data_IF_392820416506
#
_entry.id   IF_392820416506
#
_cell.length_a   1.000
_cell.length_b   1.000
_cell.length_c   1.000
_cell.angle_alpha   90.00
_cell.angle_beta   90.00
_cell.angle_gamma   90.00
#
_symmetry.space_group_name_H-M   'P 1'
#
loop_
_entity.id
_entity.type
_entity.pdbx_description
1 polymer ?
#
# COMPACT_ATOMS: atom_id res chain seq x y z
N UNK A 1 12.62 108.15 -62.30
CA UNK A 1 13.00 107.69 -60.86
C UNK A 1 12.15 107.41 -59.60
N UNK A 2 11.76 106.80 -59.08
CA UNK A 2 11.14 106.91 -57.83
C UNK A 2 9.96 105.95 -57.83
N UNK A 3 9.27 104.92 -57.62
CA UNK A 3 7.71 104.17 -57.46
C UNK A 3 7.95 104.45 -55.93
N UNK A 4 6.11 105.11 -55.98
CA UNK A 4 5.87 104.68 -54.68
C UNK A 4 5.37 103.75 -54.37
N UNK A 5 5.27 102.68 -53.14
CA UNK A 5 4.96 101.47 -52.85
C UNK A 5 3.70 101.93 -51.69
N UNK A 6 2.61 101.36 -52.13
CA UNK A 6 0.95 101.28 -51.41
C UNK A 6 1.04 100.43 -50.39
N UNK A 7 1.39 100.89 -49.38
CA UNK A 7 1.10 99.41 -48.72
C UNK A 7 -0.45 98.83 -47.91
N UNK A 8 -0.84 97.84 -48.67
CA UNK A 8 -1.77 97.09 -48.32
C UNK A 8 -1.63 95.85 -47.81
N UNK A 9 -1.71 95.46 -46.28
CA UNK A 9 -1.52 93.92 -46.33
C UNK A 9 -2.74 93.30 -46.11
N UNK A 10 -3.16 91.99 -47.31
CA UNK A 10 -4.28 91.50 -46.62
C UNK A 10 -4.08 90.56 -45.46
N UNK A 11 -4.69 90.80 -44.31
CA UNK A 11 -4.60 89.58 -43.01
C UNK A 11 -5.97 88.88 -42.98
N UNK A 12 -5.40 87.48 -43.67
CA UNK A 12 -5.84 86.40 -43.01
C UNK A 12 -5.54 84.87 -44.22
N UNK A 13 -4.80 84.52 -44.15
CA UNK A 13 -4.53 83.15 -44.60
C UNK A 13 -5.25 82.12 -43.68
N UNK A 14 -6.14 81.17 -44.19
CA UNK A 14 -6.50 80.21 -43.82
C UNK A 14 -5.60 79.26 -43.10
N UNK A 15 -5.70 78.96 -42.10
CA UNK A 15 -4.80 77.64 -40.51
C UNK A 15 -5.17 76.50 -41.96
N UNK A 16 -4.05 76.12 -42.64
CA UNK A 16 -4.46 74.50 -42.96
C UNK A 16 -4.08 73.76 -42.10
N UNK A 17 -4.46 73.15 -41.41
CA UNK A 17 -4.54 72.27 -40.53
C UNK A 17 -4.05 70.78 -41.19
N UNK A 18 -2.98 70.33 -40.67
CA UNK A 18 -2.26 69.08 -41.24
C UNK A 18 -2.62 68.05 -40.66
N UNK A 19 -3.55 67.13 -41.70
CA UNK A 19 -4.11 65.65 -41.01
C UNK A 19 -2.37 65.44 -40.01
N UNK A 20 -3.00 65.32 -39.16
CA UNK A 20 -2.12 64.30 -38.08
C UNK A 20 -2.22 62.73 -38.56
N UNK A 21 -1.17 62.66 -39.01
CA UNK A 21 -1.01 60.90 -39.71
C UNK A 21 -0.84 60.31 -38.74
N UNK A 22 -2.07 59.72 -38.36
CA UNK A 22 -2.13 58.29 -37.24
C UNK A 22 -1.34 57.54 -37.39
N UNK A 23 -0.33 57.35 -37.06
CA UNK A 23 0.72 56.37 -36.96
C UNK A 23 -0.31 55.29 -36.34
N UNK A 24 -0.80 54.16 -37.05
CA UNK A 24 -1.26 52.93 -36.32
C UNK A 24 0.03 52.25 -35.66
N UNK A 25 0.49 52.52 -34.27
CA UNK A 25 1.44 51.71 -33.33
C UNK A 25 0.82 50.54 -33.00
N UNK A 26 0.19 49.47 -33.44
CA UNK A 26 -0.35 48.35 -33.00
C UNK A 26 1.41 48.03 -31.97
N UNK A 27 0.71 48.02 -30.70
CA UNK A 27 2.22 47.17 -30.30
C UNK A 27 2.92 45.98 -30.48
N UNK A 28 4.16 45.80 -30.52
CA UNK A 28 4.80 44.53 -30.92
C UNK A 28 4.02 44.03 -30.46
N UNK A 29 3.74 42.67 -31.12
CA UNK A 29 3.13 40.83 -30.47
C UNK A 29 4.40 40.55 -29.51
N UNK A 30 3.95 40.54 -28.37
CA UNK A 30 4.94 39.52 -27.72
C UNK A 30 5.75 38.29 -28.08
N UNK A 31 7.08 38.06 -28.04
CA UNK A 31 7.54 37.28 -28.33
C UNK A 31 6.83 35.63 -27.67
N UNK A 32 6.10 34.80 -29.00
CA UNK A 32 6.12 33.85 -28.93
C UNK A 32 7.42 32.63 -28.45
N UNK A 33 7.56 32.57 -27.13
CA UNK A 33 8.62 31.22 -26.64
C UNK A 33 7.60 30.06 -27.44
N UNK A 34 8.01 29.55 -28.04
CA UNK A 34 7.63 28.13 -28.23
C UNK A 34 8.93 27.22 -27.25
N UNK A 35 7.92 26.46 -26.97
CA UNK A 35 8.66 25.51 -25.80
C UNK A 35 9.18 24.57 -26.11
N UNK A 36 10.65 24.23 -26.64
CA UNK A 36 11.55 22.83 -27.23
C UNK A 36 10.34 21.78 -26.93
N UNK A 37 9.98 20.92 -27.69
CA UNK A 37 9.40 19.92 -27.51
C UNK A 37 10.62 18.66 -26.80
N UNK A 38 10.54 18.42 -25.35
CA UNK A 38 11.41 17.50 -25.23
C UNK A 38 11.28 15.91 -25.65
N UNK A 39 12.38 15.69 -26.10
CA UNK A 39 12.41 14.36 -26.91
C UNK A 39 12.47 13.29 -25.87
N UNK A 40 11.65 12.00 -25.86
CA UNK A 40 11.94 10.84 -25.27
C UNK A 40 12.81 10.69 -23.97
N UNK A 41 13.91 10.80 -24.83
CA UNK A 41 14.96 10.73 -24.12
C UNK A 41 15.37 11.89 -22.85
N UNK A 42 15.02 13.06 -23.11
CA UNK A 42 15.15 13.96 -22.16
C UNK A 42 14.25 13.66 -21.38
N UNK A 43 12.76 13.82 -21.33
CA UNK A 43 11.56 13.54 -20.85
C UNK A 43 11.83 12.41 -19.81
N UNK A 44 12.56 11.19 -20.20
CA UNK A 44 12.86 10.11 -19.06
C UNK A 44 13.90 10.56 -18.21
N UNK A 45 15.29 11.13 -18.71
CA UNK A 45 16.42 11.40 -17.93
C UNK A 45 15.94 12.53 -16.57
N UNK A 46 15.00 13.52 -17.40
CA UNK A 46 14.30 14.56 -16.29
C UNK A 46 13.19 13.71 -14.88
N UNK A 47 12.59 13.13 -15.59
CA UNK A 47 11.60 12.18 -14.99
C UNK A 47 12.16 10.77 -13.99
N UNK A 48 13.09 10.59 -14.48
CA UNK A 48 14.18 9.32 -13.94
C UNK A 48 13.81 9.68 -12.32
N UNK A 49 14.90 10.89 -11.43
CA UNK A 49 14.59 10.46 -10.47
C UNK A 49 13.82 10.90 -9.87
N UNK A 50 12.41 11.36 -10.04
CA UNK A 50 11.29 11.21 -9.54
C UNK A 50 10.46 9.95 -9.52
N UNK A 51 10.78 9.23 -10.95
CA UNK A 51 10.34 7.91 -10.91
C UNK A 51 11.04 6.75 -9.65
N UNK A 52 12.14 7.17 -9.70
CA UNK A 52 13.47 6.05 -8.67
C UNK A 52 12.69 6.95 -7.15
N UNK A 53 12.13 7.93 -6.93
CA UNK A 53 12.13 8.63 -5.39
C UNK A 53 10.39 7.69 -5.05
N UNK A 54 9.51 7.44 -6.06
CA UNK A 54 8.22 6.82 -6.01
C UNK A 54 8.41 5.12 -6.05
N UNK A 55 9.89 4.67 -6.56
CA UNK A 55 9.89 3.57 -6.73
C UNK A 55 10.67 2.81 -5.35
N UNK A 56 11.32 3.81 -4.62
CA UNK A 56 11.57 3.77 -3.49
C UNK A 56 10.84 3.96 -2.25
N UNK A 57 10.16 5.07 -2.36
CA UNK A 57 9.29 5.35 -1.34
C UNK A 57 8.29 4.05 -1.17
N UNK A 58 7.02 4.23 -2.62
CA UNK A 58 6.57 2.81 -2.61
C UNK A 58 7.27 1.06 -1.80
N UNK A 59 8.58 1.03 -2.11
CA UNK A 59 9.38 -0.17 -1.57
C UNK A 59 9.27 0.14 0.00
N UNK A 60 9.44 1.17 0.55
CA UNK A 60 9.81 1.06 2.01
C UNK A 60 8.66 1.64 2.65
N UNK A 61 7.54 1.78 1.75
CA UNK A 61 6.29 1.87 2.71
C UNK A 61 5.43 0.47 2.72
N UNK A 62 5.59 -0.35 1.59
CA UNK A 62 5.42 -2.14 1.41
C UNK A 62 6.75 -3.03 2.54
N UNK A 63 7.74 -2.01 3.00
CA UNK A 63 8.66 -3.41 3.73
C UNK A 63 7.82 -2.98 5.73
N UNK A 64 7.47 -0.90 5.40
CA UNK A 64 7.38 -1.20 6.87
C UNK A 64 5.72 -2.04 7.05
N UNK A 65 4.76 -2.88 6.14
CA UNK A 65 3.64 -3.54 6.81
C UNK A 65 4.20 -5.07 6.89
N UNK A 66 4.92 -5.67 7.95
CA UNK A 66 4.89 -6.75 7.97
C UNK A 66 3.53 -7.68 8.37
N UNK A 67 3.11 -8.50 7.01
CA UNK A 67 1.76 -9.23 7.06
C UNK A 67 0.61 -9.21 6.08
N UNK A 68 1.08 -7.51 5.54
CA UNK A 68 0.42 -7.49 4.66
C UNK A 68 0.12 -8.15 3.00
N UNK A 69 1.67 -8.88 2.60
CA UNK A 69 1.66 -9.33 2.27
C UNK A 69 2.24 -10.65 2.44
N UNK A 70 2.35 -12.11 1.69
CA UNK A 70 3.71 -13.03 1.85
C UNK A 70 4.88 -12.37 1.39
N UNK A 71 6.04 -12.64 1.94
CA UNK A 71 7.11 -12.41 1.20
C UNK A 71 7.13 -13.36 0.02
N UNK A 72 8.29 -12.23 -0.89
CA UNK A 72 8.88 -13.55 -1.85
C UNK A 72 9.15 -14.74 -1.21
N UNK A 73 8.99 -15.64 -2.41
CA UNK A 73 10.14 -17.18 -1.95
C UNK A 73 11.34 -17.42 -1.40
N UNK A 74 11.93 -16.09 -1.70
CA UNK A 74 13.62 -16.14 -1.62
C UNK A 74 13.50 -15.36 0.04
N UNK A 75 12.68 -14.83 0.66
CA UNK A 75 12.53 -14.19 2.08
C UNK A 75 11.73 -15.57 2.60
N UNK A 76 11.51 -16.70 2.32
CA UNK A 76 10.79 -17.35 2.94
C UNK A 76 11.69 -19.05 3.40
N UNK A 77 11.47 -19.52 3.99
CA UNK A 77 12.04 -20.60 4.73
C UNK A 77 11.24 -22.31 4.03
N UNK A 78 12.38 -23.02 3.96
CA UNK A 78 11.89 -24.30 3.39
C UNK A 78 10.33 -24.64 3.86
N UNK A 79 9.58 -24.88 2.60
CA UNK A 79 8.59 -25.42 2.85
C UNK A 79 8.21 -26.35 3.71
N UNK A 80 7.72 -27.06 5.15
CA UNK A 80 7.09 -27.67 5.86
C UNK A 80 6.14 -28.54 5.93
N UNK A 81 5.82 -29.53 4.97
CA UNK A 81 4.61 -29.95 4.81
C UNK A 81 4.42 -30.76 6.29
N UNK A 82 2.60 -30.20 7.13
CA UNK A 82 2.16 -31.00 8.13
C UNK A 82 0.80 -31.56 8.00
N UNK A 83 0.82 -32.59 8.58
CA UNK A 83 -0.53 -33.47 8.51
C UNK A 83 -0.70 -34.35 10.18
N UNK A 84 -1.65 -34.14 10.22
CA UNK A 84 -2.50 -34.06 11.70
C UNK A 84 -3.82 -34.00 11.87
N UNK A 85 -4.14 -34.94 12.89
CA UNK A 85 -5.56 -33.87 13.62
C UNK A 85 -5.49 -33.08 14.48
N UNK A 86 -5.98 -32.37 14.77
CA UNK A 86 -5.46 -30.75 15.98
C UNK A 86 -6.64 -31.52 16.57
N UNK A 87 -6.53 -31.59 17.86
CA UNK A 87 -7.76 -30.88 19.01
C UNK A 87 -8.00 -30.12 19.80
N UNK A 88 -8.39 -29.42 20.62
CA UNK A 88 -8.49 -28.48 21.17
C UNK A 88 -7.50 -29.21 22.19
N UNK A 89 -6.75 -27.65 22.85
CA UNK A 89 -5.28 -27.98 23.89
C UNK A 89 -6.46 -28.43 25.50
N UNK A 90 -5.75 -28.99 26.08
CA UNK A 90 -6.32 -29.36 27.34
C UNK A 90 -5.49 -30.10 28.07
N UNK A 91 -6.50 -30.61 29.33
CA UNK A 91 -5.71 -31.85 29.99
C UNK A 91 -5.60 -32.85 29.37
N UNK A 92 -4.06 -33.50 28.91
CA UNK A 92 -3.80 -34.38 28.11
C UNK A 92 -2.86 -33.69 26.84
N UNK A 93 -1.98 -33.98 26.64
CA UNK A 93 -0.98 -33.54 25.72
C UNK A 93 -1.49 -34.00 24.76
N UNK A 94 -2.10 -33.63 23.42
CA UNK A 94 -1.95 -33.54 22.40
C UNK A 94 -1.03 -33.13 21.19
N UNK A 95 -0.47 -33.68 20.67
CA UNK A 95 0.91 -33.30 20.31
C UNK A 95 0.23 -32.62 19.30
N UNK A 96 -0.41 -32.50 18.31
CA UNK A 96 -1.49 -31.30 17.67
C UNK A 96 -2.52 -30.69 18.27
N UNK A 97 -2.64 -29.44 18.71
CA UNK A 97 -3.40 -28.94 19.78
C UNK A 97 -3.68 -27.55 19.62
N UNK A 98 -4.89 -26.84 19.14
CA UNK A 98 -5.49 -25.78 18.82
C UNK A 98 -5.41 -24.54 20.45
N UNK A 99 -5.08 -23.99 20.43
CA UNK A 99 -4.47 -22.86 21.72
C UNK A 99 -6.24 -21.63 21.65
N UNK A 100 -5.58 -21.04 20.36
CA UNK A 100 -6.99 -20.33 20.21
C UNK A 100 -7.10 -19.89 18.55
N UNK A 101 -7.64 -18.72 17.98
CA UNK A 101 -8.20 -18.37 16.88
C UNK A 101 -6.21 -18.11 15.88
N UNK A 102 -5.81 -17.67 16.48
CA UNK A 102 -4.43 -17.28 15.77
C UNK A 102 -3.32 -18.62 16.33
N UNK A 103 -3.47 -19.31 17.40
CA UNK A 103 -1.90 -19.92 17.61
C UNK A 103 -2.44 -21.70 17.97
N UNK A 104 -1.68 -22.60 17.63
CA UNK A 104 -1.64 -24.00 17.72
C UNK A 104 -0.48 -24.69 18.14
N UNK A 105 -0.05 -25.37 18.61
CA UNK A 105 0.73 -26.32 18.52
C UNK A 105 0.87 -27.74 17.95
N UNK A 106 2.49 -27.74 17.89
CA UNK A 106 3.10 -28.71 17.34
C UNK A 106 4.06 -29.69 18.42
N UNK A 107 3.90 -30.53 18.87
CA UNK A 107 4.52 -30.83 19.94
C UNK A 107 4.80 -29.89 20.85
N UNK A 108 6.26 -29.61 21.41
CA UNK A 108 6.66 -28.34 21.89
C UNK A 108 6.53 -26.60 21.14
N UNK A 109 6.44 -26.96 20.02
CA UNK A 109 6.47 -25.86 18.96
C UNK A 109 5.37 -24.88 19.23
N UNK A 110 4.75 -23.67 19.61
CA UNK A 110 3.79 -22.74 19.33
C UNK A 110 3.95 -22.02 18.13
N UNK A 111 2.84 -22.19 17.64
CA UNK A 111 3.19 -21.63 16.21
C UNK A 111 1.98 -20.43 16.17
N UNK A 112 2.03 -19.01 15.72
CA UNK A 112 1.27 -18.05 15.47
C UNK A 112 0.80 -18.03 14.12
N UNK A 113 0.24 -17.86 13.65
CA UNK A 113 -0.42 -17.53 12.13
C UNK A 113 -0.23 -15.89 11.80
N UNK A 114 0.42 -15.92 10.88
CA UNK A 114 1.32 -14.50 10.57
C UNK A 114 -0.27 -13.85 9.62
N UNK A 115 -0.32 -12.65 9.57
CA UNK A 115 -1.34 -11.71 9.22
C UNK A 115 -2.81 -11.57 9.85
N UNK A 116 -3.06 -12.49 11.10
CA UNK A 116 -4.13 -12.23 11.57
C UNK A 116 -3.61 -12.21 13.26
N UNK A 117 -5.15 -11.50 13.31
CA UNK A 117 -5.49 -11.23 15.08
C UNK A 117 -6.86 -11.66 15.41
N UNK A 118 -6.49 -12.97 16.41
CA UNK A 118 -8.18 -13.40 16.88
C UNK A 118 -8.46 -12.98 18.41
N UNK A 119 -9.60 -13.26 19.28
CA UNK A 119 -10.00 -12.96 20.63
C UNK A 119 -9.30 -13.72 21.15
N UNK A 120 -8.41 -13.77 22.28
CA UNK A 120 -7.93 -14.78 23.01
C UNK A 120 -8.66 -15.58 23.92
N UNK A 121 -8.62 -16.98 23.65
CA UNK A 121 -9.10 -17.51 24.83
C UNK A 121 -9.21 -17.36 26.39
N UNK A 122 -8.35 -16.63 27.33
CA UNK A 122 -8.62 -16.22 28.66
C UNK A 122 -9.13 -14.43 28.42
N UNK A 123 -10.66 -14.87 27.86
CA UNK A 123 -11.16 -13.53 27.57
C UNK A 123 -11.96 -12.67 28.75
N UNK A 124 -11.25 -11.33 28.46
CA UNK A 124 -11.92 -10.29 29.87
C UNK A 124 -13.38 -9.89 29.90
N UNK A 125 -14.04 -10.36 28.44
CA UNK A 125 -16.01 -10.10 28.52
C UNK A 125 -16.49 -11.10 28.20
N UNK A 126 -17.79 -11.16 27.88
CA UNK A 126 -18.56 -12.59 27.29
C UNK A 126 -18.50 -12.65 25.53
N UNK A 127 -18.39 -11.36 25.11
CA UNK A 127 -18.28 -11.25 23.56
C UNK A 127 -17.21 -11.55 23.16
N UNK A 128 -16.07 -11.85 23.41
CA UNK A 128 -14.54 -11.63 23.52
C UNK A 128 -14.48 -13.53 23.70
N UNK A 129 -15.45 -13.85 24.86
CA UNK A 129 -15.08 -15.13 24.86
C UNK A 129 -15.86 -16.43 23.90
N UNK A 130 -17.53 -15.86 23.11
CA UNK A 130 -17.68 -16.35 22.33
C UNK A 130 -16.94 -16.30 20.82
N UNK A 131 -16.79 -14.86 20.57
CA UNK A 131 -15.30 -15.05 19.56
C UNK A 131 -14.33 -15.58 19.33
N UNK A 132 -13.77 -15.67 20.68
CA UNK A 132 -12.70 -16.55 20.65
C UNK A 132 -12.73 -18.19 20.16
N UNK A 133 -13.92 -18.51 20.80
CA UNK A 133 -14.11 -20.17 20.92
C UNK A 133 -14.80 -20.21 19.04
N UNK A 134 -15.56 -19.17 18.42
CA UNK A 134 -16.16 -19.21 17.49
C UNK A 134 -14.86 -19.18 16.38
N UNK A 135 -13.36 -18.44 16.85
CA UNK A 135 -12.36 -18.81 15.84
C UNK A 135 -11.32 -19.80 16.25
N UNK A 136 -11.33 -20.14 17.13
CA UNK A 136 -10.47 -21.54 17.62
C UNK A 136 -11.32 -22.73 17.43
N UNK A 137 -12.38 -22.56 17.25
CA UNK A 137 -13.12 -23.80 16.22
C UNK A 137 -12.89 -23.49 14.95
N UNK A 138 -12.93 -22.59 14.30
CA UNK A 138 -12.76 -22.35 12.87
C UNK A 138 -11.82 -22.21 12.57
N UNK A 139 -10.19 -22.37 13.14
CA UNK A 139 -9.40 -22.63 13.26
C UNK A 139 -8.87 -24.02 12.89
N UNK A 140 -9.06 -24.66 14.15
CA UNK A 140 -8.79 -26.20 14.43
C UNK A 140 -10.13 -26.66 12.78
N UNK A 141 -11.05 -26.50 12.54
CA UNK A 141 -11.82 -26.98 10.93
C UNK A 141 -11.04 -26.84 10.20
N UNK A 142 -10.14 -25.77 9.94
CA UNK A 142 -9.26 -25.53 8.78
C UNK A 142 -8.39 -26.65 8.48
N UNK A 143 -7.44 -26.59 10.35
CA UNK A 143 -6.19 -27.59 9.91
C UNK A 143 -6.50 -28.73 9.56
N UNK A 144 -7.80 -29.41 9.91
CA UNK A 144 -8.20 -30.83 9.76
C UNK A 144 -8.56 -30.81 8.43
N UNK A 145 -8.47 -30.04 7.65
CA UNK A 145 -9.61 -30.36 6.01
C UNK A 145 -8.35 -31.17 5.45
N UNK A 146 -7.41 -31.33 6.05
CA UNK A 146 -5.82 -32.18 5.68
C UNK A 146 -4.91 -31.84 5.68
N UNK A 147 -3.38 -31.72 5.20
CA UNK A 147 -2.28 -31.74 5.05
C UNK A 147 -2.35 -30.22 4.50
N UNK A 148 -1.32 -29.66 5.33
CA UNK A 148 -1.09 -28.06 4.74
C UNK A 148 0.75 -27.63 4.70
N UNK A 149 0.81 -26.72 4.41
CA UNK A 149 2.07 -26.13 4.18
C UNK A 149 2.16 -24.98 5.63
N UNK A 150 3.28 -24.82 5.60
CA UNK A 150 3.77 -23.99 6.60
C UNK A 150 5.27 -23.59 6.43
N UNK A 151 5.39 -22.35 6.06
CA UNK A 151 6.47 -21.22 5.61
C UNK A 151 6.95 -20.04 7.19
N UNK A 152 7.82 -19.53 6.94
CA UNK A 152 8.45 -18.67 8.16
C UNK A 152 9.07 -17.85 7.22
N UNK A 153 9.11 -16.26 7.92
CA UNK A 153 9.53 -15.24 7.06
C UNK A 153 11.09 -15.77 7.82
N UNK A 154 12.35 -14.98 6.99
CA UNK A 154 13.67 -15.50 7.34
C UNK A 154 14.06 -14.71 8.31
N UNK A 155 13.90 -13.11 8.43
CA UNK A 155 14.44 -12.39 9.07
C UNK A 155 14.24 -12.04 10.28
N UNK A 156 12.30 -12.59 10.64
CA UNK A 156 11.68 -12.88 11.57
C UNK A 156 10.84 -14.23 11.82
N UNK A 157 11.47 -14.90 11.98
CA UNK A 157 11.06 -16.69 12.48
C UNK A 157 10.23 -16.87 13.49
N UNK A 158 10.41 -15.75 14.43
CA UNK A 158 9.68 -16.32 15.31
C UNK A 158 9.32 -14.35 16.70
N UNK A 159 8.50 -14.43 17.34
CA UNK A 159 7.86 -13.24 17.83
C UNK A 159 8.59 -13.25 19.29
N UNK A 160 8.58 -11.66 20.08
CA UNK A 160 9.28 -11.92 21.33
C UNK A 160 8.87 -12.62 22.57
N UNK A 161 7.71 -13.54 22.72
CA UNK A 161 7.44 -14.78 23.51
C UNK A 161 8.28 -15.70 22.64
N UNK A 162 8.62 -15.99 21.77
CA UNK A 162 9.37 -17.37 21.46
C UNK A 162 8.36 -18.18 20.85
N UNK A 163 7.37 -17.66 20.07
CA UNK A 163 6.22 -18.54 19.26
C UNK A 163 6.53 -18.24 17.38
N UNK A 164 6.66 -19.22 16.89
CA UNK A 164 7.17 -19.79 15.80
C UNK A 164 6.04 -18.69 14.77
N UNK A 165 6.71 -17.74 14.03
CA UNK A 165 5.55 -16.44 12.96
C UNK A 165 5.55 -17.84 12.00
N UNK A 166 4.16 -18.43 11.78
CA UNK A 166 4.41 -19.24 10.20
C UNK A 166 3.12 -18.55 9.86
N UNK A 167 3.79 -18.92 8.01
CA UNK A 167 2.45 -18.40 7.03
C UNK A 167 1.65 -19.43 6.68
N UNK A 168 1.04 -19.88 7.07
CA UNK A 168 0.17 -21.24 6.24
C UNK A 168 -1.15 -21.70 5.31
N UNK A 169 -0.60 -22.47 4.02
CA UNK A 169 -1.50 -22.69 3.21
C UNK A 169 -1.82 -23.86 2.78
N UNK A 170 -2.72 -23.98 1.84
CA UNK A 170 -3.08 -25.17 1.49
C UNK A 170 -2.88 -24.91 -0.34
N UNK A 171 -2.06 -25.84 -1.07
CA UNK A 171 -2.07 -25.78 -2.70
C UNK A 171 -3.19 -27.20 -3.28
N UNK A 172 -4.14 -26.69 -3.56
CA UNK A 172 -5.08 -27.49 -3.86
C UNK A 172 -4.37 -28.21 -5.56
N UNK A 173 -5.03 -29.30 -6.25
CA UNK A 173 -4.70 -29.79 -7.24
C UNK A 173 -4.56 -29.47 -8.66
N UNK A 174 -5.28 -27.64 -8.93
CA UNK A 174 -5.06 -27.08 -9.60
C UNK A 174 -4.16 -25.77 -9.13
N UNK A 175 -3.44 -26.23 -8.39
CA UNK A 175 -2.56 -25.18 -8.33
C UNK A 175 -3.12 -23.73 -7.69
N UNK A 176 -4.01 -23.81 -6.90
CA UNK A 176 -4.79 -22.68 -6.42
C UNK A 176 -4.29 -22.89 -4.46
N UNK A 177 -3.66 -21.21 -4.21
CA UNK A 177 -3.55 -21.57 -2.85
C UNK A 177 -4.55 -20.90 -2.04
N UNK A 178 -4.93 -21.85 -1.17
CA UNK A 178 -6.14 -21.48 0.03
C UNK A 178 -5.05 -21.23 1.08
N UNK A 179 -4.39 -19.22 1.08
CA UNK A 179 -4.42 -18.96 2.98
C UNK A 179 -4.99 -19.04 3.88
N UNK A 180 -4.21 -19.56 4.79
CA UNK A 180 -5.28 -19.69 6.17
C UNK A 180 -5.64 -18.73 6.57
N UNK A 181 -4.85 -17.47 6.62
CA UNK A 181 -4.69 -16.17 6.99
C UNK A 181 -6.11 -15.70 6.33
N UNK A 182 -6.40 -15.70 4.77
CA UNK A 182 -7.73 -14.91 3.85
C UNK A 182 -8.55 -15.86 4.42
N UNK A 183 -8.59 -17.61 4.92
CA UNK A 183 -9.79 -17.90 5.19
C UNK A 183 -10.53 -17.61 6.31
N UNK A 184 -9.61 -17.66 8.07
CA UNK A 184 -9.80 -16.95 8.85
C UNK A 184 -10.24 -15.79 8.88
N UNK A 185 -10.26 -14.59 8.15
CA UNK A 185 -10.30 -13.30 7.99
C UNK A 185 -12.35 -13.59 7.31
N UNK A 186 -12.22 -14.51 6.31
CA UNK A 186 -13.41 -14.42 5.75
C UNK A 186 -14.58 -15.21 7.08
N UNK A 187 -14.33 -16.35 7.22
CA UNK A 187 -15.03 -17.30 7.93
C UNK A 187 -15.04 -18.20 9.39
N UNK A 188 -13.45 -17.25 9.89
CA UNK A 188 -13.36 -17.54 11.13
C UNK A 188 -13.39 -16.07 12.09
N UNK A 189 -13.87 -14.71 11.41
CA UNK A 189 -14.24 -14.19 12.48
C UNK A 189 -12.53 -13.00 13.01
N UNK A 190 -11.41 -13.76 12.38
CA UNK A 190 -9.79 -13.12 12.29
C UNK A 190 -10.04 -11.88 12.11
N UNK A 191 -9.79 -10.37 12.71
CA UNK A 191 -8.86 -9.03 12.02
C UNK A 191 -7.72 -9.35 11.16
N UNK A 192 -7.34 -8.51 9.84
CA UNK A 192 -6.37 -8.30 9.29
C UNK A 192 -5.18 -7.45 10.40
N UNK A 193 -3.85 -8.56 10.83
CA UNK A 193 -3.03 -8.21 11.45
C UNK A 193 -1.50 -7.37 10.98
N UNK A 194 -1.09 -6.70 11.02
CA UNK A 194 0.08 -6.00 10.56
C UNK A 194 1.51 -6.01 11.34
N UNK A 195 1.45 -6.51 12.84
CA UNK A 195 2.63 -6.11 13.48
C UNK A 195 2.47 -5.44 14.45
N UNK A 196 1.37 -4.40 14.54
CA UNK A 196 1.23 -3.48 15.25
C UNK A 196 0.31 -3.05 16.52
N UNK A 197 -0.07 -2.14 16.84
CA UNK A 197 -1.37 -1.95 18.13
C UNK A 197 -2.73 -3.18 17.69
N UNK A 198 -3.35 -3.93 18.54
CA UNK A 198 -4.26 -4.91 18.23
C UNK A 198 -5.99 -3.91 19.15
N UNK A 199 -6.85 -4.12 18.79
CA UNK A 199 -8.12 -3.58 18.94
C UNK A 199 -8.60 -4.56 20.19
N UNK A 200 -9.30 -3.90 20.77
CA UNK A 200 -10.10 -4.60 21.64
C UNK A 200 -11.11 -6.18 21.04
N UNK A 201 -11.36 -6.80 22.05
CA UNK A 201 -12.59 -7.57 21.27
C UNK A 201 -13.86 -7.39 22.35
N UNK A 202 -13.80 -6.89 23.09
CA UNK A 202 -14.77 -6.07 23.88
C UNK A 202 -15.20 -4.79 23.24
#
# INVERSE_FOLDING_TARGET
MARKRDNVLPFRKPFKTVPLRRVNKRPPKPPKFSRPHKTWRQAWYETRPLVLLIGLATMCAIAAMPGAYEPPGFLQSEPERIAGSFTRCGKGRGYYCVIDGDTFRIGERKVRVVGIDTAEIDAQCPAEAEQAELSTAALQYWLNRGGFIMTARIDEPNDRYGRELRIIKRIDSDNREDPLANWMQANGGARGYLGGWRGGWC
#
